data_IF_119979815528
#
_entry.id   IF_119979815528
#
_cell.length_a   1.000
_cell.length_b   1.000
_cell.length_c   1.000
_cell.angle_alpha   90.00
_cell.angle_beta   90.00
_cell.angle_gamma   90.00
#
_symmetry.space_group_name_H-M   'P 1'
#
loop_
_entity.id
_entity.type
_entity.pdbx_description
1 polymer ?
#
# COMPACT_ATOMS: atom_id res chain seq x y z
N UNK A 1 22.94 -24.52 -68.63
CA UNK A 1 23.30 -25.49 -70.13
C UNK A 1 24.02 -26.99 -69.44
N UNK A 2 22.80 -27.98 -68.99
CA UNK A 2 23.38 -29.54 -69.09
C UNK A 2 24.18 -30.23 -68.27
N UNK A 3 23.39 -30.78 -66.84
CA UNK A 3 23.49 -31.81 -66.92
C UNK A 3 24.94 -32.80 -66.45
N UNK A 4 24.96 -32.79 -65.10
CA UNK A 4 24.78 -34.37 -63.98
C UNK A 4 26.68 -35.40 -64.87
N UNK A 5 26.58 -36.19 -63.71
CA UNK A 5 27.17 -37.48 -63.23
C UNK A 5 28.58 -37.97 -63.44
N UNK A 6 28.87 -38.30 -62.87
CA UNK A 6 29.44 -39.88 -62.43
C UNK A 6 29.97 -39.47 -60.96
N UNK A 7 29.39 -41.36 -60.22
CA UNK A 7 29.78 -42.16 -59.78
C UNK A 7 30.99 -42.23 -59.11
N UNK A 8 30.93 -42.28 -57.21
CA UNK A 8 31.61 -43.69 -57.31
C UNK A 8 32.71 -44.62 -56.66
N UNK A 9 32.91 -44.61 -55.91
CA UNK A 9 33.66 -46.05 -55.34
C UNK A 9 34.18 -46.21 -53.83
N UNK A 10 33.63 -46.81 -52.92
CA UNK A 10 34.36 -48.25 -51.71
C UNK A 10 34.83 -47.01 -50.54
N UNK A 11 34.72 -47.69 -49.16
CA UNK A 11 34.35 -48.06 -48.68
C UNK A 11 35.56 -48.58 -48.12
N UNK A 12 34.99 -49.35 -46.40
CA UNK A 12 36.30 -49.47 -45.57
C UNK A 12 36.39 -48.32 -44.25
N UNK A 13 36.27 -48.41 -42.61
CA UNK A 13 35.99 -49.42 -42.39
C UNK A 13 35.62 -49.46 -40.59
N UNK A 14 34.99 -49.66 -40.06
CA UNK A 14 34.09 -49.81 -38.78
C UNK A 14 35.04 -49.62 -37.45
N UNK A 15 35.27 -48.73 -36.89
CA UNK A 15 35.58 -48.62 -35.43
C UNK A 15 34.55 -48.09 -34.58
N UNK A 16 34.26 -48.80 -33.61
CA UNK A 16 33.52 -48.10 -32.82
C UNK A 16 34.18 -48.73 -31.25
N UNK A 17 34.46 -47.34 -30.79
CA UNK A 17 34.15 -47.53 -29.24
C UNK A 17 33.57 -45.97 -28.50
N UNK A 18 32.14 -46.56 -28.20
CA UNK A 18 32.12 -46.57 -26.73
C UNK A 18 32.38 -45.56 -25.81
N UNK A 19 31.16 -45.05 -25.46
CA UNK A 19 30.61 -44.14 -24.30
C UNK A 19 31.64 -43.14 -23.77
N UNK A 20 31.02 -42.01 -23.42
CA UNK A 20 31.11 -41.54 -22.43
C UNK A 20 29.64 -40.71 -22.60
N UNK A 21 28.76 -41.00 -21.66
CA UNK A 21 27.72 -40.14 -21.06
C UNK A 21 27.93 -38.68 -20.52
N UNK A 22 28.61 -37.39 -21.18
CA UNK A 22 28.87 -36.47 -20.01
C UNK A 22 27.47 -35.71 -20.05
N UNK A 23 26.56 -35.32 -19.15
CA UNK A 23 25.61 -34.58 -18.37
C UNK A 23 25.95 -32.95 -19.10
N UNK A 24 24.74 -32.51 -19.50
CA UNK A 24 24.82 -31.18 -19.81
C UNK A 24 24.97 -30.42 -18.51
N UNK A 25 25.80 -29.72 -18.50
CA UNK A 25 25.83 -28.15 -17.71
C UNK A 25 25.55 -27.17 -18.17
N UNK A 26 24.67 -26.48 -18.69
CA UNK A 26 24.64 -25.11 -19.43
C UNK A 26 24.80 -24.31 -18.07
N UNK A 27 26.29 -23.64 -18.01
CA UNK A 27 26.48 -22.42 -17.54
C UNK A 27 25.86 -21.64 -18.25
N UNK A 28 24.56 -21.23 -18.00
CA UNK A 28 24.27 -20.07 -18.28
C UNK A 28 24.43 -18.59 -17.51
N UNK A 29 25.54 -17.47 -18.47
CA UNK A 29 25.97 -16.75 -17.76
C UNK A 29 24.66 -15.72 -17.67
N UNK A 30 23.86 -15.47 -16.55
CA UNK A 30 22.83 -14.71 -16.19
C UNK A 30 23.60 -12.65 -16.02
N UNK A 31 23.65 -12.19 -17.47
CA UNK A 31 23.75 -11.05 -17.53
C UNK A 31 23.15 -10.11 -16.62
N UNK A 32 23.87 -9.45 -15.39
CA UNK A 32 23.49 -9.01 -14.50
C UNK A 32 22.67 -7.26 -15.32
N UNK A 33 21.57 -7.65 -15.29
CA UNK A 33 20.19 -6.44 -15.57
C UNK A 33 21.32 -4.96 -14.54
N UNK A 34 20.69 -4.09 -14.87
CA UNK A 34 21.04 -2.45 -14.39
C UNK A 34 20.02 -2.66 -13.14
N UNK A 35 20.25 -2.97 -11.74
CA UNK A 35 19.68 -2.51 -10.57
C UNK A 35 18.23 -2.64 -10.32
N UNK A 36 17.61 -3.67 -10.27
CA UNK A 36 16.46 -3.40 -9.33
C UNK A 36 16.87 -3.27 -7.92
N UNK A 37 16.29 -2.29 -7.54
CA UNK A 37 16.39 -1.91 -6.09
C UNK A 37 15.99 -2.88 -5.48
N UNK A 38 15.36 -3.15 -3.76
CA UNK A 38 14.69 -3.90 -3.85
C UNK A 38 13.06 -3.74 -4.19
N UNK A 39 12.77 -4.79 -5.12
CA UNK A 39 10.91 -4.99 -5.55
C UNK A 39 10.50 -4.42 -4.09
N UNK A 40 9.88 -3.40 -4.11
CA UNK A 40 8.56 -3.62 -2.71
C UNK A 40 8.11 -4.67 -2.26
N UNK A 41 8.85 -5.90 -1.93
CA UNK A 41 8.79 -6.90 -1.71
C UNK A 41 7.23 -6.96 -1.19
N UNK A 42 6.17 -7.72 -1.96
CA UNK A 42 4.92 -7.31 -1.46
C UNK A 42 4.40 -7.17 0.23
N UNK A 43 4.87 -5.97 0.86
CA UNK A 43 4.78 -6.22 2.23
C UNK A 43 3.75 -7.27 2.48
N UNK A 44 5.00 -8.21 3.29
CA UNK A 44 3.79 -9.48 3.88
C UNK A 44 4.03 -9.62 5.73
N UNK A 45 3.03 -9.59 6.18
CA UNK A 45 2.91 -10.03 7.23
C UNK A 45 3.69 -11.25 8.11
N UNK A 46 4.85 -11.12 9.23
CA UNK A 46 5.40 -12.49 9.53
C UNK A 46 4.38 -12.90 10.24
N UNK A 47 4.93 -14.53 10.84
CA UNK A 47 3.97 -15.21 12.17
C UNK A 47 4.03 -14.48 12.90
N UNK A 48 2.48 -14.83 13.45
CA UNK A 48 1.70 -14.29 14.50
C UNK A 48 2.42 -13.14 15.59
N UNK A 49 3.75 -14.56 15.97
CA UNK A 49 4.78 -14.60 17.14
C UNK A 49 5.73 -13.47 17.23
N UNK A 50 5.97 -13.48 15.99
CA UNK A 50 7.38 -12.30 15.49
C UNK A 50 6.88 -10.80 15.08
N UNK A 51 5.58 -10.78 14.72
CA UNK A 51 4.76 -9.27 14.92
C UNK A 51 5.10 -8.37 15.79
N UNK A 52 5.09 -7.13 15.48
CA UNK A 52 5.48 -5.94 16.85
C UNK A 52 4.51 -5.22 16.81
N UNK A 53 3.90 -4.43 18.04
CA UNK A 53 3.21 -3.45 17.72
C UNK A 53 3.88 -1.84 16.77
N UNK A 54 2.61 -1.69 16.21
CA UNK A 54 2.62 -0.43 14.72
C UNK A 54 3.28 0.95 15.88
N UNK A 55 3.94 1.74 15.10
CA UNK A 55 3.81 3.14 15.42
C UNK A 55 3.53 4.05 14.62
N UNK A 56 3.06 5.23 15.12
CA UNK A 56 2.73 6.31 14.17
C UNK A 56 3.48 6.61 12.98
N UNK A 57 4.64 6.41 12.96
CA UNK A 57 5.59 6.54 11.88
C UNK A 57 5.72 5.46 11.25
N UNK A 58 5.99 3.91 11.48
CA UNK A 58 5.14 3.21 10.31
C UNK A 58 3.79 3.25 10.11
N UNK A 59 2.64 4.10 10.47
CA UNK A 59 1.68 4.40 9.57
C UNK A 59 2.28 4.82 8.28
N UNK A 60 2.80 6.25 9.01
CA UNK A 60 3.03 7.21 7.86
C UNK A 60 3.83 6.15 6.26
N UNK A 61 5.21 5.17 6.79
CA UNK A 61 5.74 4.98 5.93
C UNK A 61 5.14 4.09 4.83
N UNK A 62 3.61 3.35 5.41
CA UNK A 62 2.97 2.09 5.18
C UNK A 62 1.86 3.51 4.01
N UNK A 63 1.66 4.77 4.20
CA UNK A 63 0.88 5.19 4.00
C UNK A 63 2.00 6.09 2.53
N UNK A 64 3.09 6.57 2.92
CA UNK A 64 3.60 6.88 1.79
C UNK A 64 4.25 6.15 1.08
N UNK A 65 4.36 4.83 1.02
CA UNK A 65 4.51 3.48 -0.03
C UNK A 65 3.57 3.29 -1.24
N UNK A 66 2.39 4.15 -0.78
CA UNK A 66 1.21 3.79 -2.32
C UNK A 66 0.89 5.08 -2.54
N UNK A 67 1.60 5.97 -1.75
CA UNK A 67 0.61 8.10 -1.74
C UNK A 67 2.20 8.82 -2.25
N UNK A 68 1.73 10.12 -2.93
CA UNK A 68 3.20 10.54 -3.42
C UNK A 68 3.81 10.91 -1.85
N UNK A 69 5.20 10.94 -1.93
CA UNK A 69 6.41 11.80 -1.00
C UNK A 69 6.14 13.74 -0.99
N UNK A 70 5.86 14.05 -1.98
CA UNK A 70 5.32 15.39 -2.03
C UNK A 70 4.66 15.96 -1.11
N UNK A 71 4.85 16.03 0.44
CA UNK A 71 3.65 16.03 1.59
C UNK A 71 4.52 17.61 2.11
N UNK A 72 4.29 18.37 2.15
CA UNK A 72 4.20 19.68 2.84
C UNK A 72 4.60 19.00 4.71
N UNK A 73 4.04 18.28 5.24
CA UNK A 73 4.20 18.42 6.63
C UNK A 73 3.64 16.44 6.99
N UNK A 74 4.71 15.71 8.17
CA UNK A 74 4.60 14.55 8.36
C UNK A 74 3.92 14.43 9.64
N UNK A 75 3.19 14.05 10.15
CA UNK A 75 3.49 14.08 11.70
C UNK A 75 2.10 12.99 12.13
N UNK A 76 2.74 12.54 13.52
CA UNK A 76 1.87 11.63 14.83
C UNK A 76 0.81 12.39 14.87
N UNK A 77 -0.79 12.23 14.76
CA UNK A 77 -2.05 13.06 15.33
C UNK A 77 -2.01 12.93 16.60
N UNK A 78 -2.55 13.80 17.33
CA UNK A 78 -3.10 14.09 18.59
C UNK A 78 -3.76 12.91 18.78
N UNK A 79 -3.97 12.42 20.19
CA UNK A 79 -5.29 11.50 20.52
C UNK A 79 -5.95 11.80 21.91
N UNK A 80 -6.84 11.87 22.31
CA UNK A 80 -7.13 11.58 23.59
C UNK A 80 -8.44 10.40 24.02
N UNK A 81 -9.37 10.88 25.03
CA UNK A 81 -9.79 10.28 25.83
C UNK A 81 -11.15 9.59 24.58
N UNK A 82 -11.64 10.49 23.52
CA UNK A 82 -13.13 9.98 23.00
C UNK A 82 -12.11 8.79 21.64
N UNK A 83 -10.98 8.95 21.45
CA UNK A 83 -10.21 8.07 20.33
C UNK A 83 -10.41 6.38 20.72
N UNK A 84 -10.66 5.53 19.78
CA UNK A 84 -10.40 3.80 20.02
C UNK A 84 -8.86 3.73 20.90
N UNK A 85 -9.23 2.92 21.80
CA UNK A 85 -7.73 2.48 22.65
C UNK A 85 -7.06 1.83 21.96
N UNK A 86 -5.89 2.34 21.93
CA UNK A 86 -4.54 1.22 21.18
C UNK A 86 -4.55 1.87 19.28
N UNK A 87 -4.76 3.03 19.23
CA UNK A 87 -5.14 4.00 17.78
C UNK A 87 -3.75 4.35 17.56
N UNK A 88 -3.11 3.69 16.60
CA UNK A 88 -2.06 4.96 15.51
C UNK A 88 -2.27 5.28 14.25
N UNK A 89 -1.89 6.68 14.37
CA UNK A 89 -2.54 8.15 13.28
C UNK A 89 -1.36 8.24 13.18
N UNK A 90 -1.27 8.28 11.69
CA UNK A 90 -0.34 9.71 11.21
C UNK A 90 -1.55 11.04 10.63
N UNK A 91 -0.96 12.02 10.37
CA UNK A 91 -1.25 13.18 9.11
C UNK A 91 -0.24 13.29 8.68
N UNK A 92 -0.36 13.36 7.03
CA UNK A 92 0.57 13.95 5.83
C UNK A 92 -0.51 15.09 5.24
N UNK A 93 0.41 16.23 5.13
CA UNK A 93 -0.02 17.22 4.15
C UNK A 93 0.43 17.45 2.96
N UNK A 94 -0.71 17.95 2.16
CA UNK A 94 -0.48 18.19 0.66
C UNK A 94 -0.86 19.16 0.30
N UNK A 95 0.02 20.26 -0.43
CA UNK A 95 -0.71 21.48 -1.61
C UNK A 95 -0.95 22.30 -0.40
N UNK A 96 0.10 22.73 0.67
CA UNK A 96 -0.11 23.65 1.82
C UNK A 96 0.37 24.91 0.74
N UNK A 97 0.14 26.22 1.19
CA UNK A 97 0.33 27.35 0.44
C UNK A 97 0.31 28.38 1.76
N UNK A 98 1.28 29.27 1.42
CA UNK A 98 1.37 30.53 2.65
C UNK A 98 -0.63 30.95 3.18
N UNK A 99 -0.75 30.52 4.22
CA UNK A 99 -1.72 30.79 4.99
C UNK A 99 -2.71 29.99 5.27
N UNK A 100 -2.81 28.72 4.06
CA UNK A 100 -3.50 27.79 4.14
C UNK A 100 -2.78 26.10 5.04
N UNK A 101 -3.53 25.44 5.84
CA UNK A 101 -2.89 24.40 5.88
C UNK A 101 -2.36 23.13 4.66
N UNK A 102 -3.00 23.11 3.21
CA UNK A 102 -3.05 22.08 2.48
C UNK A 102 -4.71 20.95 2.57
N UNK A 103 -4.21 20.22 2.27
CA UNK A 103 -5.12 19.73 2.18
C UNK A 103 -4.65 17.94 3.31
N UNK A 104 -5.37 17.78 4.16
CA UNK A 104 -5.42 16.76 5.47
C UNK A 104 -5.35 15.26 4.77
N UNK A 105 -4.74 14.19 4.55
CA UNK A 105 -4.65 12.85 4.61
C UNK A 105 -4.81 12.12 6.09
N UNK A 106 -5.70 11.60 6.26
CA UNK A 106 -4.83 11.16 8.09
C UNK A 106 -5.11 9.75 8.01
N UNK A 107 -4.15 9.15 7.87
CA UNK A 107 -3.98 7.59 8.21
C UNK A 107 -4.08 6.57 9.49
N UNK A 108 -4.80 5.48 9.68
CA UNK A 108 -5.18 4.87 11.32
C UNK A 108 -5.43 3.67 11.00
N UNK A 109 -4.50 2.61 11.79
CA UNK A 109 -5.05 1.40 12.47
C UNK A 109 -5.54 1.11 14.50
N UNK A 110 -6.68 0.72 14.29
CA UNK A 110 -6.66 0.03 15.94
C UNK A 110 -7.41 -0.87 16.12
N UNK A 111 -7.24 -1.56 17.64
CA UNK A 111 -8.20 -2.71 17.93
C UNK A 111 -9.66 -2.42 17.52
N UNK A 112 -10.10 -3.59 17.59
CA UNK A 112 -11.40 -3.85 17.57
C UNK A 112 -12.56 -3.57 15.98
N UNK A 113 -14.03 -3.03 16.35
CA UNK A 113 -14.51 -2.13 15.17
C UNK A 113 -15.28 -1.36 15.55
N UNK A 114 -15.34 -0.35 14.30
CA UNK A 114 -16.19 0.59 14.52
C UNK A 114 -17.92 0.41 14.27
N UNK A 115 -18.66 0.65 15.22
CA UNK A 115 -19.79 0.10 15.45
C UNK A 115 -20.56 1.48 14.23
N UNK A 116 -20.05 2.98 14.06
CA UNK A 116 -20.63 3.51 13.08
C UNK A 116 -20.90 3.41 11.46
N UNK A 117 -19.53 2.47 11.14
CA UNK A 117 -19.08 3.45 9.58
C UNK A 117 -19.47 2.19 8.70
N UNK A 118 -20.83 1.90 9.03
CA UNK A 118 -21.43 0.90 8.05
C UNK A 118 -22.32 1.58 7.18
N UNK A 119 -22.29 1.36 5.74
CA UNK A 119 -23.23 1.92 4.93
C UNK A 119 -24.79 1.41 5.04
N UNK A 120 -25.45 2.19 5.76
CA UNK A 120 -27.09 1.88 5.56
C UNK A 120 -27.84 2.08 4.40
N UNK A 121 -29.06 1.60 4.08
CA UNK A 121 -29.63 1.66 2.69
C UNK A 121 -29.92 3.20 2.24
N UNK A 122 -30.30 3.64 3.29
CA UNK A 122 -30.41 5.14 3.50
C UNK A 122 -29.13 6.18 2.83
N UNK A 123 -28.28 5.77 3.37
CA UNK A 123 -27.16 6.78 3.23
C UNK A 123 -26.72 7.22 2.24
N UNK A 124 -27.17 8.51 1.47
CA UNK A 124 -26.32 9.47 0.51
C UNK A 124 -24.85 9.42 1.03
N UNK A 125 -24.05 9.22 0.17
CA UNK A 125 -22.59 9.12 0.25
C UNK A 125 -21.69 8.21 0.73
N UNK A 126 -22.60 6.41 0.71
CA UNK A 126 -21.59 5.64 1.30
C UNK A 126 -21.68 4.50 0.25
N UNK A 127 -21.00 3.77 -0.02
CA UNK A 127 -20.63 2.73 -0.82
C UNK A 127 -19.81 1.53 0.05
N UNK A 128 -20.47 0.32 -0.16
CA UNK A 128 -18.99 -0.68 -0.03
C UNK A 128 -18.35 -1.50 -0.94
N UNK A 129 -17.40 -0.95 -0.92
CA UNK A 129 -16.18 -1.39 -2.15
C UNK A 129 -15.83 -2.70 -1.96
N UNK A 130 -15.52 -3.16 -3.18
CA UNK A 130 -14.67 -4.57 -3.15
C UNK A 130 -13.14 -4.71 -2.73
N UNK A 131 -12.52 -5.68 -2.35
CA UNK A 131 -11.73 -5.90 -1.25
C UNK A 131 -10.81 -7.60 -1.84
N UNK A 132 -9.48 -7.29 -1.94
CA UNK A 132 -8.66 -8.27 -2.06
C UNK A 132 -8.17 -8.88 -0.42
N UNK A 133 -8.79 -8.32 0.67
CA UNK A 133 -8.25 -8.83 1.70
C UNK A 133 -9.30 -9.79 2.08
N UNK A 134 -8.92 -10.81 2.98
CA UNK A 134 -9.95 -12.25 3.17
C UNK A 134 -10.29 -11.81 4.50
N UNK A 135 -11.84 -11.58 4.24
CA UNK A 135 -13.46 -11.53 5.24
C UNK A 135 -13.28 -9.94 5.53
N UNK A 136 -12.15 -9.56 4.53
CA UNK A 136 -12.30 -7.56 4.73
C UNK A 136 -13.42 -7.39 4.29
N UNK A 137 -13.87 -6.10 4.86
CA UNK A 137 -15.34 -5.24 3.81
C UNK A 137 -14.46 -3.86 3.67
N UNK A 138 -14.89 -2.77 2.48
CA UNK A 138 -14.03 -1.56 2.79
C UNK A 138 -15.55 -0.77 2.84
N UNK A 139 -15.91 0.31 3.65
CA UNK A 139 -16.60 0.91 3.98
C UNK A 139 -16.20 2.92 3.29
N UNK A 140 -16.64 3.00 2.03
CA UNK A 140 -16.57 4.25 1.63
C UNK A 140 -17.34 5.28 2.17
N UNK A 141 -17.18 7.07 2.41
CA UNK A 141 -18.52 7.59 2.84
C UNK A 141 -17.70 8.82 2.42
N UNK A 142 -18.35 9.32 2.06
CA UNK A 142 -18.57 10.88 1.72
C UNK A 142 -19.53 11.63 1.86
N UNK A 143 -19.49 12.87 2.20
CA UNK A 143 -20.49 14.07 2.52
C UNK A 143 -20.26 15.25 1.34
N UNK A 144 -20.85 15.38 0.28
CA UNK A 144 -20.77 16.87 -0.78
C UNK A 144 -20.71 18.24 0.45
N UNK A 145 -20.23 18.82 -0.12
CA UNK A 145 -19.78 20.32 -0.32
C UNK A 145 -21.14 21.11 0.14
N UNK A 146 -21.27 21.85 1.33
CA UNK A 146 -22.24 22.86 1.55
C UNK A 146 -21.94 24.28 1.93
N UNK A 147 -22.59 24.87 2.18
CA UNK A 147 -22.20 26.64 2.50
C UNK A 147 -21.31 26.93 3.80
N UNK A 148 -21.63 25.29 4.40
CA UNK A 148 -20.81 25.41 5.84
C UNK A 148 -19.65 24.45 6.21
N UNK A 149 -19.56 23.80 5.06
CA UNK A 149 -18.77 22.56 5.31
C UNK A 149 -18.28 22.31 3.88
N UNK A 150 -16.67 22.17 3.88
CA UNK A 150 -16.34 21.50 2.51
C UNK A 150 -16.84 19.75 1.65
N UNK A 151 -17.25 19.36 2.82
CA UNK A 151 -17.61 18.05 2.54
C UNK A 151 -16.21 17.11 2.85
N UNK A 152 -16.20 15.74 3.22
CA UNK A 152 -15.60 14.88 3.57
C UNK A 152 -15.69 13.45 2.96
N UNK A 153 -14.69 12.80 3.17
CA UNK A 153 -14.04 11.59 2.22
C UNK A 153 -13.26 11.25 2.90
N UNK A 154 -13.76 9.57 3.23
CA UNK A 154 -12.94 8.91 4.28
C UNK A 154 -13.02 6.83 4.06
N UNK A 155 -12.58 6.17 4.16
CA UNK A 155 -12.33 5.15 3.88
C UNK A 155 -12.44 3.98 5.29
N UNK A 156 -12.91 2.95 5.59
CA UNK A 156 -12.80 2.05 6.52
C UNK A 156 -12.72 0.55 5.92
N UNK A 157 -11.58 0.39 6.67
CA UNK A 157 -11.77 -1.37 6.02
C UNK A 157 -11.35 -2.23 7.39
N UNK A 158 -12.51 -3.32 7.12
CA UNK A 158 -12.90 -3.73 8.34
C UNK A 158 -12.60 -4.91 8.85
N UNK A 159 -11.23 -5.63 9.52
CA UNK A 159 -10.71 -6.89 9.32
C UNK A 159 -11.51 -7.46 10.73
N UNK A 160 -11.21 -8.94 11.05
CA UNK A 160 -11.40 -9.54 12.19
C UNK A 160 -10.29 -9.22 13.71
N UNK A 161 -10.96 -8.30 14.27
CA UNK A 161 -10.42 -7.42 15.40
C UNK A 161 -9.85 -6.31 15.37
N UNK A 162 -9.97 -5.67 14.01
CA UNK A 162 -9.20 -4.65 13.76
C UNK A 162 -9.70 -3.79 13.24
N UNK A 163 -9.49 -2.53 13.02
CA UNK A 163 -9.72 -1.57 11.52
C UNK A 163 -8.95 -0.93 11.51
N UNK A 164 -8.83 -0.14 10.17
CA UNK A 164 -7.91 0.60 9.28
C UNK A 164 -9.04 1.70 8.87
N UNK A 165 -8.41 3.12 8.41
CA UNK A 165 -9.40 4.21 8.27
C UNK A 165 -8.26 5.01 7.58
N UNK A 166 -8.68 5.89 6.66
CA UNK A 166 -8.33 6.92 5.90
C UNK A 166 -9.11 7.86 5.68
N UNK A 167 -8.84 9.42 5.54
CA UNK A 167 -9.78 10.07 5.71
C UNK A 167 -9.11 11.07 4.93
N UNK A 168 -9.86 11.97 3.65
CA UNK A 168 -9.27 13.28 2.75
C UNK A 168 -10.00 14.14 3.56
N UNK A 169 -9.47 15.39 4.08
CA UNK A 169 -10.08 16.95 3.97
C UNK A 169 -8.83 17.99 3.22
N UNK A 170 -9.99 19.42 2.68
CA UNK A 170 -9.17 20.07 1.93
C UNK A 170 -9.84 20.07 0.73
N UNK A 171 -10.37 19.16 -0.20
CA UNK A 171 -10.68 18.92 -1.11
C UNK A 171 -12.18 19.31 -1.04
N UNK A 172 -12.98 20.03 -1.91
CA UNK A 172 -14.51 20.05 -2.42
C UNK A 172 -14.78 18.87 -2.81
N UNK A 173 -15.60 18.09 -1.96
CA UNK A 173 -16.86 16.98 -2.53
C UNK A 173 -17.69 17.47 -3.35
N UNK A 174 -17.75 16.99 -4.75
CA UNK A 174 -19.19 17.88 -5.36
C UNK A 174 -19.67 16.62 -6.30
N UNK A 175 -19.66 15.62 -5.53
CA UNK A 175 -20.11 14.51 -6.44
C UNK A 175 -19.24 13.02 -5.81
N UNK A 176 -19.91 11.95 -6.23
CA UNK A 176 -19.30 10.92 -6.00
C UNK A 176 -17.28 11.00 -6.40
N UNK A 177 -16.78 10.47 -5.10
CA UNK A 177 -15.01 11.01 -5.05
C UNK A 177 -14.56 9.82 -5.80
N UNK A 178 -15.28 8.98 -6.52
CA UNK A 178 -14.28 7.72 -7.65
C UNK A 178 -14.39 8.53 -8.88
N UNK A 179 -15.69 9.42 -9.00
CA UNK A 179 -15.42 10.08 -10.53
C UNK A 179 -14.67 11.34 -10.25
N UNK A 180 -13.79 12.04 -9.06
CA UNK A 180 -13.19 13.40 -9.31
C UNK A 180 -11.90 12.95 -9.31
N UNK A 181 -11.40 14.10 -10.06
CA UNK A 181 -9.89 13.95 -10.41
C UNK A 181 -8.84 15.18 -9.97
N UNK A 182 -9.18 16.08 -8.92
CA UNK A 182 -8.49 17.22 -8.46
C UNK A 182 -9.03 16.84 -6.75
N UNK A 183 -8.59 15.47 -6.18
CA UNK A 183 -8.25 14.74 -5.02
C UNK A 183 -6.77 14.81 -4.67
N UNK A 184 -6.67 15.08 -3.46
CA UNK A 184 -5.11 15.02 -3.52
C UNK A 184 -4.54 13.66 -3.45
N UNK A 185 -5.44 12.57 -3.10
CA UNK A 185 -5.23 11.16 -3.12
C UNK A 185 -6.32 10.67 -3.49
N UNK A 186 -6.73 9.82 -4.64
CA UNK A 186 -7.70 8.63 -5.60
C UNK A 186 -8.05 7.73 -4.54
N UNK A 187 -9.44 7.58 -4.84
CA UNK A 187 -10.55 6.49 -4.03
C UNK A 187 -9.02 5.18 -4.24
N UNK A 188 -8.50 4.73 -5.08
CA UNK A 188 -7.83 3.77 -5.43
C UNK A 188 -6.72 3.81 -4.37
N UNK A 189 -5.78 4.53 -4.24
CA UNK A 189 -4.55 5.43 -3.37
C UNK A 189 -5.38 4.37 -2.33
N UNK A 190 -6.62 5.51 -1.56
CA UNK A 190 -7.08 4.73 -0.21
C UNK A 190 -7.16 3.66 -0.05
N UNK A 191 -7.74 2.65 -1.04
CA UNK A 191 -7.97 1.19 -1.12
C UNK A 191 -6.84 0.36 -0.95
N UNK A 192 -5.70 1.02 -1.83
CA UNK A 192 -4.23 0.42 -1.63
C UNK A 192 -3.58 0.48 -0.20
N UNK A 193 -3.75 1.32 0.51
CA UNK A 193 -3.60 1.75 1.56
C UNK A 193 -3.58 1.21 2.78
N UNK A 194 -5.17 0.99 2.87
CA UNK A 194 -5.93 0.47 3.66
C UNK A 194 -5.40 -0.87 3.59
N UNK A 195 -5.60 -1.63 2.48
CA UNK A 195 -5.35 -3.20 1.92
C UNK A 195 -3.99 -3.72 2.16
N UNK A 196 -2.98 -2.66 2.48
CA UNK A 196 -1.54 -3.14 2.45
C UNK A 196 -1.62 -3.55 3.92
N UNK A 197 -0.85 -4.99 3.83
CA UNK A 197 -0.70 -5.95 5.20
C UNK A 197 0.12 -5.74 6.30
N UNK A 198 1.05 -4.88 6.25
CA UNK A 198 1.94 -4.15 7.01
C UNK A 198 1.18 -3.31 7.93
N UNK A 199 -0.55 -2.69 7.31
CA UNK A 199 -1.46 -1.75 7.81
C UNK A 199 -2.19 -2.60 9.11
N UNK A 200 -1.60 -3.05 9.97
CA UNK A 200 -2.17 -3.84 11.17
C UNK A 200 -1.92 -3.14 12.71
N UNK A 201 -2.74 -2.86 13.38
CA UNK A 201 -2.54 -3.34 15.24
C UNK A 201 -0.94 -3.87 15.59
N UNK A 202 -0.68 -5.33 14.94
CA UNK A 202 0.71 -6.01 15.20
C UNK A 202 1.14 -5.99 13.89
N UNK A 203 2.49 -5.50 13.50
CA UNK A 203 2.86 -5.63 12.00
C UNK A 203 4.29 -6.10 11.83
N UNK A 204 4.86 -6.40 10.70
CA UNK A 204 6.35 -6.53 10.98
C UNK A 204 7.29 -5.64 11.47
N UNK A 205 8.39 -6.24 12.20
CA UNK A 205 9.85 -5.33 12.40
C UNK A 205 10.62 -4.06 11.00
N UNK A 206 9.65 -4.65 9.90
CA UNK A 206 10.45 -4.38 8.89
C UNK A 206 9.78 -2.94 8.55
N UNK A 207 7.91 -3.04 8.52
CA UNK A 207 7.19 -1.68 8.83
C UNK A 207 8.19 -0.57 10.06
N UNK A 208 8.24 -1.06 11.26
CA UNK A 208 8.89 -0.86 12.37
C UNK A 208 9.79 0.36 11.23
N UNK A 209 10.60 -0.36 11.17
CA UNK A 209 12.39 0.45 10.79
C UNK A 209 12.08 0.97 9.18
N UNK A 210 10.98 0.64 8.76
CA UNK A 210 10.24 1.68 7.42
C UNK A 210 10.48 3.09 7.93
N UNK A 211 9.08 2.78 9.00
CA UNK A 211 8.83 4.21 10.22
C UNK A 211 10.05 4.65 10.58
N UNK A 212 11.04 4.21 10.57
CA UNK A 212 12.50 5.53 11.66
C UNK A 212 13.38 6.22 9.98
N UNK A 213 13.10 5.57 8.82
CA UNK A 213 13.42 5.83 8.04
C UNK A 213 12.64 7.32 6.82
N UNK A 214 11.41 7.57 7.72
CA UNK A 214 10.44 8.55 7.35
C UNK A 214 11.07 9.88 7.74
N UNK A 215 11.64 10.71 6.74
CA UNK A 215 12.31 12.00 6.62
C UNK A 215 11.06 13.54 7.30
N UNK A 216 11.66 14.25 8.05
CA UNK A 216 10.88 15.60 8.30
C UNK A 216 9.90 15.19 9.54
N UNK A 217 9.69 13.90 9.87
CA UNK A 217 8.78 13.46 10.99
C UNK A 217 8.79 14.50 12.04
N UNK A 218 7.47 15.20 12.76
CA UNK A 218 6.98 15.38 13.84
C UNK A 218 6.33 14.37 14.46
N UNK A 219 6.77 14.05 15.74
CA UNK A 219 6.06 13.26 16.59
C UNK A 219 4.72 13.88 17.17
N UNK A 220 3.55 12.56 17.62
CA UNK A 220 2.76 12.78 18.54
C UNK A 220 3.26 13.99 19.27
N UNK A 221 1.86 15.14 19.52
CA UNK A 221 2.17 15.78 20.76
C UNK A 221 1.88 15.34 22.39
N UNK A 222 2.76 14.89 23.36
CA UNK A 222 2.93 14.14 24.73
C UNK A 222 2.39 15.53 25.53
N UNK A 223 1.15 15.48 25.57
CA UNK A 223 0.58 16.42 27.00
C UNK A 223 1.03 15.31 28.17
N UNK A 224 1.93 15.65 29.10
CA UNK A 224 1.67 14.86 30.77
C UNK A 224 0.49 15.77 30.71
N UNK A 225 -0.42 14.81 31.81
CA UNK A 225 -1.60 15.04 32.40
C UNK A 225 -0.87 14.75 33.82
#
# INVERSE_FOLDING_TARGET
MTIFSTRSRRRWTVVVPLVAAAAVALAGCGEEGPGDGPDPAAHTLPEKADRVPITDRAVAAIALAHLSDDTSSREGTYTDGSDPKGIRWTDLRYRASPGEDGDLVRVAVWPGREEYVHCQKQDEGCEVLDTDVPGGRIYLHWSEVTEEDPGSLYAVLERAGESSYILQSGAKITGDPREMEDLAVTVDDMVAVLEDPWLRVRTSPDAVAAGEDVSDWTPRPSYSK
#
